data_IF_095364329838
#
_entry.id   IF_095364329838
#
_cell.length_a   1.000
_cell.length_b   1.000
_cell.length_c   1.000
_cell.angle_alpha   90.00
_cell.angle_beta   90.00
_cell.angle_gamma   90.00
#
_symmetry.space_group_name_H-M   'P 1'
#
loop_
_entity.id
_entity.type
_entity.pdbx_description
1 polymer ?
#
# COMPACT_ATOMS: atom_id res chain seq x y z
N UNK A 1 -31.89 -41.09 -11.51
CA UNK A 1 -32.42 -39.81 -12.32
C UNK A 1 -32.62 -38.66 -11.49
N UNK A 2 -32.37 -37.61 -11.68
CA UNK A 2 -32.27 -36.19 -11.03
C UNK A 2 -31.58 -36.04 -9.58
N UNK A 3 -30.69 -35.15 -9.20
CA UNK A 3 -30.69 -33.74 -8.73
C UNK A 3 -29.58 -33.14 -9.36
N UNK A 4 -30.34 -32.34 -10.28
CA UNK A 4 -29.94 -30.62 -10.37
C UNK A 4 -30.35 -30.22 -9.21
N UNK A 5 -29.62 -29.07 -8.98
CA UNK A 5 -29.64 -27.63 -9.62
C UNK A 5 -27.75 -27.39 -8.34
N UNK A 6 -26.92 -27.01 -9.35
CA UNK A 6 -25.61 -26.28 -8.99
C UNK A 6 -25.88 -24.85 -8.76
N UNK A 7 -26.69 -24.34 -7.79
CA UNK A 7 -26.54 -23.07 -7.77
C UNK A 7 -24.98 -22.15 -7.91
N UNK A 8 -25.09 -21.93 -9.10
CA UNK A 8 -23.94 -20.98 -9.22
C UNK A 8 -24.46 -19.33 -9.26
N UNK A 9 -23.65 -19.21 -7.77
CA UNK A 9 -23.61 -17.52 -7.74
C UNK A 9 -22.76 -17.00 -8.45
N UNK A 10 -23.98 -16.31 -9.33
CA UNK A 10 -23.57 -15.23 -10.42
C UNK A 10 -22.99 -14.16 -9.50
N UNK A 11 -21.90 -13.77 -9.70
CA UNK A 11 -21.29 -12.94 -8.98
C UNK A 11 -22.63 -11.20 -9.44
N UNK A 12 -22.50 -11.26 -8.21
CA UNK A 12 -23.39 -9.50 -8.07
C UNK A 12 -23.24 -8.67 -9.18
N UNK A 13 -24.20 -7.78 -10.28
CA UNK A 13 -23.50 -6.77 -11.29
C UNK A 13 -23.09 -5.55 -10.02
N UNK A 14 -21.79 -5.62 -10.56
CA UNK A 14 -20.96 -4.99 -9.74
C UNK A 14 -21.61 -3.46 -9.93
N UNK A 15 -21.88 -2.20 -8.71
CA UNK A 15 -22.37 -1.54 -9.51
C UNK A 15 -21.39 -0.45 -10.19
N UNK A 16 -22.35 -0.01 -11.12
CA UNK A 16 -21.80 0.67 -12.31
C UNK A 16 -20.97 2.09 -12.02
N UNK A 17 -21.41 2.66 -10.71
CA UNK A 17 -20.50 4.10 -10.41
C UNK A 17 -19.62 3.73 -9.44
N UNK A 18 -19.94 2.72 -8.61
CA UNK A 18 -18.39 2.41 -7.71
C UNK A 18 -17.23 1.97 -8.83
N UNK A 19 -17.66 1.11 -10.22
CA UNK A 19 -16.69 1.16 -11.13
C UNK A 19 -15.87 2.47 -11.74
N UNK A 20 -17.07 3.04 -11.93
CA UNK A 20 -16.38 4.78 -12.29
C UNK A 20 -15.63 5.34 -11.62
N UNK A 21 -15.96 5.66 -10.38
CA UNK A 21 -15.23 6.17 -8.91
C UNK A 21 -13.69 5.76 -8.72
N UNK A 22 -13.97 4.71 -9.18
CA UNK A 22 -12.71 3.82 -8.35
C UNK A 22 -11.49 3.98 -10.21
N UNK A 23 -12.21 4.10 -10.91
CA UNK A 23 -11.45 4.17 -12.50
C UNK A 23 -10.97 5.75 -12.66
N UNK A 24 -11.62 6.57 -12.17
CA UNK A 24 -11.53 8.02 -12.01
C UNK A 24 -10.52 8.46 -10.73
N UNK A 25 -10.47 7.44 -9.69
CA UNK A 25 -9.24 7.57 -8.98
C UNK A 25 -8.53 7.29 -9.14
N UNK A 26 -8.22 6.31 -9.89
CA UNK A 26 -7.04 6.03 -10.26
C UNK A 26 -6.42 6.77 -11.75
N UNK A 27 -7.38 7.55 -12.35
CA UNK A 27 -6.95 8.83 -13.39
C UNK A 27 -6.34 9.55 -13.17
N UNK A 28 -6.79 10.05 -11.62
CA UNK A 28 -6.44 11.47 -10.73
C UNK A 28 -4.92 11.37 -10.08
N UNK A 29 -4.89 9.98 -9.55
CA UNK A 29 -3.46 9.58 -9.24
C UNK A 29 -2.41 9.51 -10.30
N UNK A 30 -2.80 9.12 -11.51
CA UNK A 30 -1.48 9.09 -12.61
C UNK A 30 -1.46 10.38 -13.12
N UNK A 31 -2.43 11.27 -13.46
CA UNK A 31 -2.22 12.71 -13.81
C UNK A 31 -1.66 13.55 -12.96
N UNK A 32 -0.30 13.13 -12.78
CA UNK A 32 0.91 13.89 -12.34
C UNK A 32 1.49 14.85 -13.16
N UNK A 33 1.69 16.33 -13.24
CA UNK A 33 1.53 17.15 -14.27
C UNK A 33 2.49 17.50 -14.92
N UNK A 34 3.70 16.29 -14.62
CA UNK A 34 5.35 16.27 -14.73
C UNK A 34 5.94 15.39 -14.88
N UNK A 35 6.84 15.42 -16.38
CA UNK A 35 7.24 14.01 -16.25
C UNK A 35 8.64 13.81 -15.45
N UNK A 36 8.94 15.23 -14.58
CA UNK A 36 9.39 14.68 -12.81
C UNK A 36 8.57 13.86 -12.04
N UNK A 37 8.71 12.66 -12.01
CA UNK A 37 7.47 11.73 -11.53
C UNK A 37 7.83 12.01 -9.72
N UNK A 38 8.44 12.69 -9.23
CA UNK A 38 8.61 12.59 -7.16
C UNK A 38 8.55 14.22 -6.90
N UNK A 39 8.49 15.03 -7.27
CA UNK A 39 8.14 16.19 -6.35
C UNK A 39 6.57 16.68 -6.83
N UNK A 40 5.63 17.13 -5.67
CA UNK A 40 4.32 17.43 -5.73
C UNK A 40 4.54 18.92 -5.07
N UNK A 41 4.45 20.18 -5.71
CA UNK A 41 4.38 21.62 -5.01
C UNK A 41 3.53 21.75 -4.20
N UNK A 42 3.61 21.84 -3.41
CA UNK A 42 2.23 22.48 -2.27
C UNK A 42 2.33 23.96 -1.91
N UNK A 43 1.24 24.30 -1.78
CA UNK A 43 1.14 25.81 -1.37
C UNK A 43 1.61 26.07 -0.01
N UNK A 44 1.70 25.34 1.16
CA UNK A 44 2.21 25.22 2.46
C UNK A 44 2.31 24.16 3.27
N UNK A 45 2.67 23.90 4.06
CA UNK A 45 3.02 22.65 5.07
C UNK A 45 1.24 21.91 5.33
N UNK A 46 0.35 22.95 5.78
CA UNK A 46 -1.03 22.21 6.02
C UNK A 46 -1.68 21.59 5.10
N UNK A 47 -1.64 22.29 3.47
CA UNK A 47 -2.00 21.62 2.68
C UNK A 47 -1.43 20.44 2.15
N UNK A 48 0.09 19.93 2.27
CA UNK A 48 0.74 19.18 2.16
C UNK A 48 0.52 17.96 3.41
N UNK A 49 0.23 18.15 4.45
CA UNK A 49 0.02 17.33 5.67
C UNK A 49 -1.47 16.81 5.29
N UNK A 50 -2.41 17.85 5.03
CA UNK A 50 -4.05 17.22 4.71
C UNK A 50 -3.59 16.36 3.26
N UNK A 51 -3.10 16.23 2.46
CA UNK A 51 -2.85 15.71 1.35
C UNK A 51 -2.80 14.29 1.74
N UNK A 52 -1.33 14.17 2.45
CA UNK A 52 -1.12 13.08 2.95
C UNK A 52 -1.75 11.93 4.04
N UNK A 53 -2.72 12.66 4.80
CA UNK A 53 -3.80 12.52 5.79
C UNK A 53 -5.03 11.90 4.38
N UNK A 54 -5.36 12.44 3.64
CA UNK A 54 -6.57 11.99 2.72
C UNK A 54 -5.98 10.82 2.25
N UNK A 55 -4.57 10.53 1.37
CA UNK A 55 -3.99 9.70 0.82
C UNK A 55 -3.99 8.70 1.30
N UNK A 56 -3.36 8.75 3.11
CA UNK A 56 -3.82 7.45 3.81
C UNK A 56 -5.12 7.20 4.30
N UNK A 57 -6.34 7.71 4.22
CA UNK A 57 -7.65 7.89 4.88
C UNK A 57 -7.98 6.36 3.38
N UNK A 58 -7.59 7.22 2.37
CA UNK A 58 -8.45 6.47 1.65
C UNK A 58 -7.38 4.81 1.11
N UNK A 59 -6.28 4.62 1.36
CA UNK A 59 -5.24 3.40 1.19
C UNK A 59 -6.03 2.76 2.33
N UNK A 60 -6.18 3.12 3.73
CA UNK A 60 -6.93 2.64 5.01
C UNK A 60 -8.12 1.39 4.44
N UNK A 61 -8.86 2.76 3.85
CA UNK A 61 -9.90 2.21 3.03
C UNK A 61 -10.09 1.02 2.36
N UNK A 62 -9.26 1.67 0.98
CA UNK A 62 -9.56 0.56 0.37
C UNK A 62 -8.86 -1.34 0.62
N UNK A 63 -7.91 -1.23 1.75
CA UNK A 63 -7.02 -2.38 2.38
C UNK A 63 -8.29 -2.94 3.03
N UNK A 64 -9.04 -1.87 3.79
CA UNK A 64 -10.29 -2.92 4.92
C UNK A 64 -11.57 -3.65 4.29
N UNK A 65 -11.03 -3.44 2.96
CA UNK A 65 -12.70 -3.60 2.28
C UNK A 65 -12.65 -4.56 1.08
N UNK A 66 -10.72 -4.77 0.89
CA UNK A 66 -10.71 -4.87 -0.15
C UNK A 66 -11.18 -7.21 -0.57
N UNK A 67 -11.38 -7.67 1.15
CA UNK A 67 -11.94 -8.90 0.54
C UNK A 67 -13.03 -8.80 0.86
N UNK A 68 -13.94 -7.31 0.71
CA UNK A 68 -15.29 -7.89 0.70
C UNK A 68 -15.82 -7.08 -0.39
N UNK A 69 -14.95 -6.66 -1.19
CA UNK A 69 -15.65 -6.06 -2.70
C UNK A 69 -15.99 -7.34 -3.48
N UNK A 70 -16.85 -7.11 -4.79
CA UNK A 70 -16.81 -7.89 -5.72
C UNK A 70 -14.83 -8.28 -5.97
N UNK A 71 -15.18 -9.60 -6.65
CA UNK A 71 -13.97 -9.96 -6.56
C UNK A 71 -13.33 -9.13 -8.41
N UNK A 72 -14.14 -8.65 -8.73
CA UNK A 72 -14.18 -7.66 -10.39
C UNK A 72 -13.24 -6.60 -9.81
N UNK A 73 -13.55 -6.15 -8.98
CA UNK A 73 -12.95 -4.61 -8.28
C UNK A 73 -11.69 -4.63 -7.16
N UNK A 74 -11.46 -5.95 -6.90
CA UNK A 74 -10.02 -6.25 -6.41
C UNK A 74 -8.46 -5.60 -6.96
N UNK A 75 -9.05 -5.90 -8.54
CA UNK A 75 -7.63 -5.09 -8.94
C UNK A 75 -7.31 -3.53 -8.71
N UNK A 76 -8.39 -3.13 -9.16
CA UNK A 76 -8.60 -1.52 -8.94
C UNK A 76 -8.53 -0.85 -7.73
N UNK A 77 -8.31 -1.75 -6.49
CA UNK A 77 -8.03 -1.41 -5.57
C UNK A 77 -6.56 -1.95 -4.97
N UNK A 78 -6.03 -2.61 -5.26
CA UNK A 78 -4.84 -2.86 -5.26
C UNK A 78 -3.86 -2.25 -6.15
N UNK A 79 -4.23 -1.82 -6.95
CA UNK A 79 -3.86 -0.52 -8.49
C UNK A 79 -3.80 0.67 -7.10
N UNK A 80 -4.72 1.30 -6.99
CA UNK A 80 -5.18 2.66 -6.54
C UNK A 80 -4.38 2.05 -5.18
N UNK A 81 -3.72 1.26 -4.44
CA UNK A 81 -2.75 1.49 -2.88
C UNK A 81 -1.86 1.57 -3.52
N UNK A 82 -1.04 0.55 -4.58
CA UNK A 82 -0.01 0.71 -4.95
C UNK A 82 0.31 2.19 -5.19
N UNK A 83 -0.34 2.74 -6.37
CA UNK A 83 -0.37 4.31 -6.35
C UNK A 83 0.31 4.98 -5.57
N UNK A 84 -1.15 4.99 -4.40
CA UNK A 84 -0.66 5.91 -3.27
C UNK A 84 0.36 5.75 -2.77
N UNK A 85 1.02 4.18 -2.38
CA UNK A 85 2.50 3.33 -1.80
C UNK A 85 3.34 4.37 -2.51
N UNK A 86 3.73 4.24 -3.81
CA UNK A 86 4.44 4.89 -4.21
C UNK A 86 4.67 7.00 -4.72
N UNK A 87 3.64 7.30 -3.69
CA UNK A 87 3.81 8.93 -4.38
C UNK A 87 5.10 9.60 -3.24
N UNK A 88 5.77 10.36 -3.81
CA UNK A 88 6.62 11.14 -3.04
C UNK A 88 6.45 11.94 -1.94
N UNK A 89 4.96 12.27 -1.46
CA UNK A 89 4.26 12.89 -0.15
C UNK A 89 4.16 11.66 0.57
N UNK A 90 4.40 10.95 0.12
CA UNK A 90 4.30 10.01 1.40
C UNK A 90 5.51 8.93 1.85
N UNK A 91 6.93 9.72 1.21
CA UNK A 91 8.35 9.48 1.75
C UNK A 91 8.68 10.04 3.16
N UNK A 92 8.29 9.48 4.13
CA UNK A 92 8.47 9.87 5.21
C UNK A 92 10.20 9.77 5.66
N UNK A 93 10.70 8.95 5.03
CA UNK A 93 12.29 8.46 5.27
C UNK A 93 12.99 9.33 5.80
N UNK A 94 12.82 10.59 5.05
CA UNK A 94 13.59 11.93 5.35
C UNK A 94 13.29 12.73 6.00
N UNK A 95 12.35 12.60 6.69
CA UNK A 95 11.51 13.12 7.88
C UNK A 95 12.05 12.99 9.01
N UNK A 96 12.74 11.54 9.56
CA UNK A 96 13.01 11.37 10.52
C UNK A 96 14.09 11.55 11.27
N UNK A 97 15.46 11.80 10.01
CA UNK A 97 16.70 12.75 10.34
C UNK A 97 16.56 13.93 10.48
N UNK A 98 15.82 14.70 10.07
CA UNK A 98 15.05 16.20 10.67
C UNK A 98 15.17 16.37 12.17
N UNK A 99 15.05 15.26 12.80
CA UNK A 99 14.33 15.39 14.21
C UNK A 99 15.25 16.68 15.05
N UNK A 100 15.99 16.79 14.73
CA UNK A 100 17.22 17.77 15.50
C UNK A 100 16.48 19.38 15.21
N UNK A 101 15.99 19.83 14.35
CA UNK A 101 15.81 20.92 13.77
C UNK A 101 14.17 21.45 13.91
N UNK A 102 13.60 22.41 15.05
CA UNK A 102 12.42 23.27 15.67
C UNK A 102 11.37 22.12 14.97
N UNK A 103 10.83 21.88 15.95
CA UNK A 103 9.53 21.67 16.40
C UNK A 103 8.32 21.24 15.84
N UNK A 104 8.67 19.80 15.31
CA UNK A 104 7.40 18.89 14.43
C UNK A 104 5.97 19.75 15.60
N UNK A 105 4.93 20.22 14.76
CA UNK A 105 3.38 19.90 15.54
C UNK A 105 3.24 18.25 15.33
N UNK A 106 2.22 18.33 16.86
CA UNK A 106 1.76 17.16 17.17
C UNK A 106 1.26 16.49 16.46
N UNK A 107 0.80 17.49 15.34
CA UNK A 107 -0.57 16.62 14.03
C UNK A 107 0.65 15.91 13.32
N UNK A 108 1.98 16.32 13.09
CA UNK A 108 3.06 15.42 12.23
C UNK A 108 3.28 14.52 12.92
N UNK A 109 3.11 14.57 14.21
CA UNK A 109 3.89 13.11 14.44
C UNK A 109 2.64 12.08 14.66
N UNK A 110 1.57 11.97 14.83
CA UNK A 110 -0.22 11.68 15.05
C UNK A 110 -0.34 11.48 13.42
N UNK A 111 0.62 11.72 12.00
CA UNK A 111 0.73 11.66 11.24
C UNK A 111 1.86 10.30 10.31
N UNK A 112 2.92 10.42 11.19
CA UNK A 112 3.69 9.35 11.10
C UNK A 112 3.27 8.28 11.88
N UNK A 113 2.65 8.49 12.95
CA UNK A 113 2.61 7.04 13.52
C UNK A 113 1.27 6.31 12.97
N UNK A 114 0.35 7.20 12.52
CA UNK A 114 -0.48 6.56 11.43
C UNK A 114 -0.12 6.12 10.14
N UNK A 115 0.47 6.68 9.01
CA UNK A 115 1.34 6.62 8.29
C UNK A 115 1.90 4.70 8.45
N UNK A 116 2.76 4.69 9.49
CA UNK A 116 3.82 3.52 9.70
C UNK A 116 2.62 2.14 10.13
N UNK A 117 1.22 2.46 11.04
CA UNK A 117 0.68 1.51 11.15
C UNK A 117 -0.33 0.85 9.88
N UNK A 118 -0.29 1.98 8.97
CA UNK A 118 -1.35 1.82 7.77
C UNK A 118 -0.58 0.31 6.77
N UNK A 119 1.15 1.26 6.74
CA UNK A 119 1.93 0.63 6.00
C UNK A 119 2.43 -1.16 6.41
N UNK A 120 2.16 -1.23 7.87
CA UNK A 120 2.11 -2.41 8.46
C UNK A 120 1.09 -3.81 8.67
N UNK A 121 -0.05 -2.87 8.66
CA UNK A 121 -1.32 -3.37 7.96
C UNK A 121 -1.34 -3.79 6.84
N UNK A 122 -0.58 -3.04 5.98
CA UNK A 122 -0.81 -3.51 4.28
C UNK A 122 0.01 -4.99 4.20
N UNK A 123 1.31 -4.60 4.98
CA UNK A 123 2.44 -5.76 4.86
C UNK A 123 1.71 -6.84 5.68
N UNK A 124 1.41 -7.07 6.86
CA UNK A 124 0.54 -8.26 7.60
C UNK A 124 -0.43 -8.70 6.71
N UNK A 125 -1.18 -8.32 5.80
CA UNK A 125 -2.57 -8.40 4.99
C UNK A 125 -1.39 -9.44 3.83
N UNK A 126 -0.70 -8.83 3.19
CA UNK A 126 0.07 -9.23 1.98
C UNK A 126 1.06 -10.55 2.50
N UNK A 127 1.77 -11.19 3.85
CA UNK A 127 2.31 -11.97 4.29
C UNK A 127 1.34 -13.22 4.99
N UNK A 128 -0.09 -12.62 5.43
CA UNK A 128 -1.38 -13.64 4.96
C UNK A 128 -1.69 -13.86 3.81
N UNK A 129 -1.82 -12.98 2.97
CA UNK A 129 -1.95 -13.36 1.21
C UNK A 129 -1.25 -14.30 0.81
N UNK A 130 0.19 -14.44 0.81
CA UNK A 130 0.91 -15.21 0.69
C UNK A 130 1.18 -16.98 0.82
N UNK A 131 0.64 -16.87 2.17
CA UNK A 131 0.77 -17.99 2.81
C UNK A 131 -0.50 -18.67 2.82
N UNK A 132 -1.53 -18.47 1.33
CA UNK A 132 -2.63 -19.21 1.13
C UNK A 132 -1.94 -20.09 -0.40
N UNK A 133 -2.80 -20.99 -0.30
CA UNK A 133 -2.30 -22.05 -1.27
C UNK A 133 -2.70 -21.68 -2.87
N UNK A 134 -4.05 -21.01 -3.08
CA UNK A 134 -4.38 -20.40 -4.09
C UNK A 134 -4.49 -18.83 -4.22
N UNK A 135 -3.78 -17.78 -4.85
CA UNK A 135 -3.82 -16.69 -4.70
C UNK A 135 -3.66 -16.68 -6.65
N UNK A 136 -4.67 -15.43 -6.92
CA UNK A 136 -4.73 -15.15 -8.04
C UNK A 136 -3.74 -14.36 -8.65
N UNK A 137 -3.37 -13.68 -10.10
CA UNK A 137 -2.10 -13.55 -10.29
C UNK A 137 -2.24 -12.08 -10.64
N UNK A 138 -3.81 -11.26 -10.39
CA UNK A 138 -3.32 -9.81 -10.25
C UNK A 138 -3.10 -9.69 -8.16
N UNK A 139 -3.48 -10.62 -7.45
CA UNK A 139 -3.32 -10.23 -6.04
C UNK A 139 -1.80 -10.80 -5.86
N UNK A 140 -0.89 -11.57 -6.97
CA UNK A 140 0.21 -11.79 -6.61
C UNK A 140 1.54 -10.74 -6.84
N UNK A 141 0.84 -10.07 -7.80
CA UNK A 141 1.51 -8.67 -8.37
C UNK A 141 1.50 -7.80 -7.24
N UNK A 142 -0.17 -7.53 -6.61
CA UNK A 142 0.02 -6.60 -5.78
C UNK A 142 0.99 -7.01 -4.89
N UNK A 143 0.99 -7.76 -3.87
CA UNK A 143 1.60 -8.88 -2.91
C UNK A 143 3.46 -8.50 -3.25
N UNK A 144 3.77 -8.68 -4.31
CA UNK A 144 4.94 -8.72 -4.64
C UNK A 144 5.82 -7.17 -4.98
N UNK A 145 4.59 -6.31 -5.38
CA UNK A 145 4.76 -4.47 -5.75
C UNK A 145 4.88 -4.20 -4.06
N UNK A 146 3.90 -4.64 -2.80
CA UNK A 146 3.52 -4.12 -1.51
C UNK A 146 5.18 -4.42 -1.12
N UNK A 147 5.80 -5.60 -1.27
CA UNK A 147 7.38 -6.14 -0.72
C UNK A 147 8.36 -5.49 -1.10
N UNK A 148 8.30 -4.99 -2.16
CA UNK A 148 9.01 -4.48 -3.28
C UNK A 148 9.46 -2.68 -1.83
N UNK A 149 7.62 -2.15 -2.22
CA UNK A 149 7.45 -1.18 -1.34
C UNK A 149 7.85 -0.79 -0.31
N UNK A 150 7.24 -2.32 0.78
CA UNK A 150 7.85 -1.60 2.04
C UNK A 150 9.01 -2.01 2.29
N UNK A 151 9.88 -2.89 1.51
CA UNK A 151 11.89 -2.85 1.47
C UNK A 151 12.52 -1.64 1.60
N UNK A 152 11.93 -0.63 1.21
CA UNK A 152 12.42 0.60 1.23
C UNK A 152 11.93 1.48 2.43
N UNK A 153 10.42 1.82 2.49
CA UNK A 153 10.12 1.98 3.16
C UNK A 153 10.00 1.65 4.53
N UNK A 154 10.04 0.51 5.15
CA UNK A 154 10.63 0.12 6.37
C UNK A 154 11.80 -0.83 6.92
N UNK A 155 12.48 0.33 7.09
CA UNK A 155 14.35 -0.38 7.59
C UNK A 155 13.89 -1.72 8.15
N UNK A 156 13.35 -1.65 9.54
CA UNK A 156 13.11 -2.67 10.00
C UNK A 156 12.64 -3.88 9.25
N UNK A 157 11.51 -4.10 8.33
CA UNK A 157 11.50 -5.17 7.78
C UNK A 157 12.32 -5.67 6.60
N UNK A 158 13.26 -4.39 6.12
CA UNK A 158 14.53 -4.91 5.25
C UNK A 158 15.26 -5.60 6.05
N UNK A 159 15.82 -5.61 7.23
CA UNK A 159 16.47 -6.18 8.21
C UNK A 159 15.82 -7.48 8.37
N UNK A 160 14.80 -7.54 8.77
CA UNK A 160 14.28 -9.06 8.93
C UNK A 160 14.39 -9.92 7.46
N UNK A 161 13.99 -9.39 6.12
CA UNK A 161 13.88 -9.96 5.04
C UNK A 161 14.92 -10.28 5.02
N UNK A 162 16.50 -9.37 4.99
CA UNK A 162 17.59 -9.79 4.48
C UNK A 162 18.04 -10.73 5.24
N UNK A 163 17.85 -10.93 6.75
CA UNK A 163 18.42 -11.83 7.95
C UNK A 163 17.65 -13.63 7.39
N UNK A 164 16.46 -13.19 6.37
CA UNK A 164 16.07 -14.48 6.18
C UNK A 164 16.16 -14.90 5.22
N UNK A 165 16.55 -14.26 3.72
CA UNK A 165 17.11 -15.20 2.56
C UNK A 165 18.87 -14.80 2.48
N UNK A 166 19.25 -14.12 2.98
CA UNK A 166 20.60 -14.03 3.32
C UNK A 166 21.33 -15.45 3.68
N UNK A 167 21.96 -16.28 3.54
CA UNK A 167 22.53 -17.06 4.50
C UNK A 167 23.20 -16.55 5.89
N UNK A 168 23.25 -17.38 6.87
CA UNK A 168 24.44 -16.71 7.82
C UNK A 168 26.11 -16.91 7.42
N UNK A 169 25.79 -15.48 7.65
CA UNK A 169 27.67 -15.41 7.09
C UNK A 169 27.64 -16.22 8.42
N UNK A 170 28.51 -17.63 8.39
CA UNK A 170 29.80 -18.55 8.96
C UNK A 170 30.45 -18.23 8.73
N UNK A 171 30.92 -16.47 9.23
CA UNK A 171 32.59 -15.98 9.09
C UNK A 171 33.73 -16.96 9.73
N UNK A 172 34.15 -18.28 8.76
CA UNK A 172 35.42 -19.07 9.37
C UNK A 172 36.39 -17.68 9.61
N UNK A 173 36.45 -17.31 10.64
CA UNK A 173 37.57 -16.66 11.00
C UNK A 173 38.61 -17.39 12.09
N UNK A 174 38.82 -18.88 11.63
CA UNK A 174 39.90 -19.32 12.22
C UNK A 174 41.34 -18.69 11.41
N UNK A 175 41.97 -17.68 12.09
CA UNK A 175 43.14 -17.64 11.03
C UNK A 175 43.77 -16.37 12.11
#
# INVERSE_FOLDING_TARGET
VALTEKESSEPSPVPRKVWVFLTRITQLLHKSHKKSAISYVYRDQGTLLWTQQLLLKLWAYLLQHVDSVAFALQPLHFQIIVQIMTRGELDVGGCVECGNVHGHSTSYAEFVTWYRRVLLDTLHYVIRTLNRWAVSQERRLFCAQVLAIAYFRLPEFRKHLLAAILPDDDGGADG
#
